data_IF_947202287813
#
_entry.id   IF_947202287813
#
_cell.length_a   1.000
_cell.length_b   1.000
_cell.length_c   1.000
_cell.angle_alpha   90.00
_cell.angle_beta   90.00
_cell.angle_gamma   90.00
#
_symmetry.space_group_name_H-M   'P 1'
#
loop_
_entity.id
_entity.type
_entity.pdbx_description
1 polymer ?
#
# COMPACT_ATOMS: atom_id res chain seq x y z
N UNK A 1 -0.28 16.96 12.15
CA UNK A 1 -0.78 16.99 13.55
C UNK A 1 -0.97 15.51 14.56
N UNK A 2 -0.85 15.92 15.49
CA UNK A 2 -1.21 14.47 16.34
C UNK A 2 -2.14 13.57 16.56
N UNK A 3 -1.99 12.43 16.62
CA UNK A 3 -2.49 11.51 16.35
C UNK A 3 -4.29 11.36 16.67
N UNK A 4 -4.11 12.52 18.16
CA UNK A 4 -5.25 12.39 19.14
C UNK A 4 -6.31 13.59 18.30
N UNK A 5 -5.51 13.98 17.06
CA UNK A 5 -6.59 15.41 16.70
C UNK A 5 -7.05 14.74 15.50
N UNK A 6 -6.35 13.47 14.85
CA UNK A 6 -6.86 12.96 13.57
C UNK A 6 -8.47 12.81 13.18
N UNK A 7 -9.08 12.21 14.07
CA UNK A 7 -10.59 12.08 13.71
C UNK A 7 -10.98 13.55 13.35
N UNK A 8 -11.01 14.26 14.19
CA UNK A 8 -11.66 15.40 14.07
C UNK A 8 -11.24 16.38 12.95
N UNK A 9 -9.92 16.35 12.38
CA UNK A 9 -9.83 17.09 11.86
C UNK A 9 -10.01 16.54 10.39
N UNK A 10 -9.93 14.95 9.98
CA UNK A 10 -10.51 14.45 9.01
C UNK A 10 -11.47 14.59 9.04
N UNK A 11 -12.62 14.26 9.76
CA UNK A 11 -13.76 14.74 9.88
C UNK A 11 -14.35 15.82 8.77
N UNK A 12 -13.88 17.42 9.55
CA UNK A 12 -13.58 18.60 9.06
C UNK A 12 -13.42 18.81 7.96
N UNK A 13 -12.16 17.63 7.41
CA UNK A 13 -11.76 17.81 5.90
C UNK A 13 -12.56 17.18 5.09
N UNK A 14 -13.09 16.27 5.26
CA UNK A 14 -13.94 15.65 3.85
C UNK A 14 -15.39 16.40 3.81
N UNK A 15 -16.36 16.34 5.51
CA UNK A 15 -17.48 17.28 5.85
C UNK A 15 -16.87 18.91 4.14
N UNK A 16 -15.99 19.56 4.33
CA UNK A 16 -15.77 20.59 3.92
C UNK A 16 -15.87 20.23 2.57
N UNK A 17 -15.71 19.24 2.00
CA UNK A 17 -15.68 18.46 0.29
C UNK A 17 -14.04 18.31 -0.37
N UNK A 18 -13.66 18.20 0.62
CA UNK A 18 -12.09 17.63 0.39
C UNK A 18 -12.02 15.87 -0.14
N UNK A 19 -11.72 15.06 -1.01
CA UNK A 19 -12.07 14.37 -2.11
C UNK A 19 -11.14 13.31 -1.39
N UNK A 20 -9.90 14.05 -1.02
CA UNK A 20 -9.04 12.82 -0.44
C UNK A 20 -7.80 13.68 1.19
N UNK A 21 -7.69 13.08 1.42
CA UNK A 21 -7.32 13.14 3.13
C UNK A 21 -6.06 11.95 3.22
N UNK A 22 -4.84 12.58 3.33
CA UNK A 22 -3.53 12.45 3.83
C UNK A 22 -3.33 11.72 4.89
N UNK A 23 -3.61 10.90 5.59
CA UNK A 23 -3.35 10.61 7.11
C UNK A 23 -1.52 10.07 7.67
N UNK A 24 -1.06 10.96 7.24
CA UNK A 24 0.47 10.81 7.83
C UNK A 24 0.41 10.24 9.67
N UNK A 25 0.22 10.58 10.53
CA UNK A 25 0.43 10.22 12.03
C UNK A 25 0.29 9.01 12.62
N UNK A 26 0.95 8.27 13.00
CA UNK A 26 0.74 7.04 13.71
C UNK A 26 0.14 6.81 15.23
N UNK A 27 -0.19 5.51 15.65
CA UNK A 27 -0.67 5.55 16.69
C UNK A 27 -1.94 6.47 16.67
N UNK A 28 -3.16 6.14 15.44
CA UNK A 28 -4.25 6.81 15.94
C UNK A 28 -5.40 5.75 16.90
N UNK A 29 -5.95 5.99 17.39
CA UNK A 29 -6.84 5.25 18.39
C UNK A 29 -7.75 4.47 17.18
N UNK A 30 -7.88 3.05 17.26
CA UNK A 30 -8.77 2.28 16.07
C UNK A 30 -9.99 2.97 16.12
N UNK A 31 -10.68 3.36 17.58
CA UNK A 31 -12.13 3.65 16.70
C UNK A 31 -12.13 4.98 15.78
N UNK A 32 -11.46 6.11 16.50
CA UNK A 32 -11.16 7.27 15.52
C UNK A 32 -10.97 6.90 14.47
N UNK A 33 -9.85 6.26 13.31
CA UNK A 33 -9.71 5.80 12.48
C UNK A 33 -11.40 5.07 11.43
N UNK A 34 -11.71 4.40 12.66
CA UNK A 34 -13.15 3.84 11.48
C UNK A 34 -13.82 4.60 11.67
N UNK A 35 -14.60 5.91 12.57
CA UNK A 35 -15.10 6.72 12.52
C UNK A 35 -14.76 7.78 11.40
N UNK A 36 -13.75 8.30 10.89
CA UNK A 36 -13.24 8.85 10.22
C UNK A 36 -13.41 7.63 8.52
N UNK A 37 -12.86 6.56 8.55
CA UNK A 37 -13.56 6.12 7.06
C UNK A 37 -15.18 6.05 6.93
N UNK A 38 -15.67 5.51 7.84
CA UNK A 38 -17.16 6.31 8.09
C UNK A 38 -17.99 7.07 7.23
N UNK A 39 -17.20 8.41 8.11
CA UNK A 39 -17.48 9.81 7.39
C UNK A 39 -17.15 9.91 6.23
N UNK A 40 -15.64 10.09 5.78
CA UNK A 40 -15.01 9.87 4.40
C UNK A 40 -15.96 9.39 2.94
N UNK A 41 -16.45 8.06 3.68
CA UNK A 41 -17.86 7.38 2.88
C UNK A 41 -18.95 8.17 2.62
N UNK A 42 -19.81 8.26 3.29
CA UNK A 42 -20.90 9.76 3.22
C UNK A 42 -20.56 10.97 2.58
N UNK A 43 -19.09 11.39 2.40
CA UNK A 43 -18.69 12.53 1.77
C UNK A 43 -18.38 11.95 0.88
N UNK A 44 -18.42 10.76 0.42
CA UNK A 44 -17.25 10.57 -1.34
C UNK A 44 -16.23 10.52 -1.28
N UNK A 45 -15.40 10.79 0.17
CA UNK A 45 -13.92 10.63 0.09
C UNK A 45 -13.49 9.74 0.51
N UNK A 46 -11.59 9.79 -0.17
CA UNK A 46 -10.91 8.61 -0.03
C UNK A 46 -9.67 9.03 1.30
N UNK A 47 -9.80 8.16 2.22
CA UNK A 47 -8.80 8.16 3.27
C UNK A 47 -7.02 7.30 2.54
N UNK A 48 -6.20 8.20 2.70
CA UNK A 48 -5.04 7.13 2.79
C UNK A 48 -4.27 7.47 3.95
N UNK A 49 -3.51 6.14 4.68
CA UNK A 49 -2.65 6.16 5.65
C UNK A 49 -3.38 5.69 7.36
N UNK A 50 -3.13 6.65 8.09
CA UNK A 50 -2.96 5.42 9.51
C UNK A 50 -1.77 5.38 9.40
N UNK A 51 -0.58 5.87 10.10
CA UNK A 51 0.84 5.73 9.67
C UNK A 51 1.12 5.94 8.49
N UNK A 52 1.26 6.54 7.64
CA UNK A 52 1.58 6.47 6.15
C UNK A 52 2.64 7.72 5.58
N UNK A 53 3.44 6.71 4.80
CA UNK A 53 5.20 8.19 4.51
C UNK A 53 4.31 9.10 3.65
N UNK A 54 2.57 8.49 3.12
CA UNK A 54 1.98 9.63 1.76
C UNK A 54 1.70 8.66 0.51
N UNK A 55 1.64 9.89 -0.61
CA UNK A 55 1.60 9.36 -2.11
C UNK A 55 2.50 10.35 -2.54
N UNK A 56 3.00 9.72 -3.86
CA UNK A 56 3.84 10.35 -4.59
C UNK A 56 3.65 9.97 -6.09
N UNK A 57 3.53 10.79 -7.04
CA UNK A 57 3.06 10.91 -8.25
C UNK A 57 4.26 11.27 -9.09
N UNK A 58 5.33 10.84 -9.38
CA UNK A 58 6.93 11.55 -9.31
C UNK A 58 6.80 12.25 -10.26
N UNK A 59 7.77 13.69 -10.64
CA UNK A 59 7.23 14.91 -11.48
C UNK A 59 5.95 15.24 -11.59
N UNK A 60 4.99 15.10 -10.47
CA UNK A 60 3.77 15.82 -11.09
C UNK A 60 3.30 16.57 -9.05
N UNK A 61 3.05 15.02 -8.46
CA UNK A 61 3.05 15.81 -6.79
C UNK A 61 3.21 14.48 -5.46
N UNK A 62 3.53 15.30 -4.22
CA UNK A 62 4.02 14.47 -3.58
C UNK A 62 3.39 15.11 -2.06
N UNK A 63 2.57 14.17 -1.64
CA UNK A 63 1.28 14.12 -0.72
C UNK A 63 2.00 13.29 0.81
N UNK A 64 3.11 14.13 1.46
CA UNK A 64 3.56 12.93 2.38
C UNK A 64 5.00 14.03 2.73
N UNK A 65 5.33 12.61 3.37
CA UNK A 65 6.78 12.69 3.84
C UNK A 65 7.78 11.65 2.94
N UNK A 66 7.41 11.79 1.50
CA UNK A 66 8.06 10.78 0.58
C UNK A 66 9.32 11.53 0.23
N UNK A 67 10.95 10.95 0.47
CA UNK A 67 11.55 11.71 -0.40
C UNK A 67 11.64 11.48 -1.91
N UNK A 68 11.57 12.57 -2.69
CA UNK A 68 11.25 12.57 -3.78
C UNK A 68 12.99 11.68 -4.69
N UNK A 69 14.13 12.01 -4.09
CA UNK A 69 14.74 11.36 -4.65
C UNK A 69 15.19 9.75 -4.94
N UNK A 70 14.35 8.80 -4.44
CA UNK A 70 14.27 7.49 -4.74
C UNK A 70 13.41 7.27 -6.18
N UNK A 71 12.35 8.37 -6.35
CA UNK A 71 11.70 8.33 -7.29
C UNK A 71 11.66 8.64 -8.95
N UNK A 72 11.50 8.51 -9.90
CA UNK A 72 11.68 8.72 -10.99
C UNK A 72 10.10 8.79 -11.88
N UNK A 73 9.30 9.30 -12.81
CA UNK A 73 8.58 8.89 -13.65
C UNK A 73 8.83 7.99 -14.61
N UNK A 74 7.37 7.09 -14.49
CA UNK A 74 7.30 5.44 -15.00
C UNK A 74 6.29 4.87 -15.56
N UNK A 75 6.29 3.48 -15.47
CA UNK A 75 5.29 2.78 -15.93
C UNK A 75 4.19 2.03 -15.01
N UNK A 76 5.27 1.81 -13.66
CA UNK A 76 4.81 1.14 -12.64
C UNK A 76 4.03 1.73 -11.31
N UNK A 77 2.81 1.12 -11.22
CA UNK A 77 1.99 1.29 -9.94
C UNK A 77 2.94 0.93 -8.94
N UNK A 78 2.93 1.22 -7.74
CA UNK A 78 3.25 0.74 -6.47
C UNK A 78 2.49 0.94 -5.21
N UNK A 79 1.68 0.15 -4.38
CA UNK A 79 1.04 0.31 -3.37
C UNK A 79 1.83 -0.32 -2.14
N UNK A 80 2.05 0.04 -0.70
CA UNK A 80 2.78 -0.37 0.48
C UNK A 80 1.93 0.04 1.31
N UNK A 81 2.01 -0.88 2.33
CA UNK A 81 1.66 -0.53 4.26
C UNK A 81 3.23 -0.38 4.71
N UNK A 82 4.05 -0.58 4.15
CA UNK A 82 5.51 0.14 4.87
C UNK A 82 6.55 0.98 4.09
N UNK A 83 6.44 2.24 4.48
CA UNK A 83 7.26 3.08 4.32
C UNK A 83 8.97 2.95 3.88
N UNK A 84 9.69 2.15 4.48
CA UNK A 84 10.44 1.67 3.92
C UNK A 84 10.73 0.92 2.84
N UNK A 85 9.56 -0.47 3.01
CA UNK A 85 9.54 -1.08 1.34
C UNK A 85 9.25 0.07 0.11
N UNK A 86 8.59 0.81 0.50
CA UNK A 86 7.98 1.76 -0.68
C UNK A 86 9.35 2.55 -1.17
N UNK A 87 9.84 3.08 -0.05
CA UNK A 87 11.44 3.40 -0.82
C UNK A 87 12.18 2.35 -1.47
N UNK A 88 12.65 0.84 -0.83
CA UNK A 88 13.69 0.78 -1.79
C UNK A 88 12.78 -0.35 -2.88
N UNK A 89 11.74 -0.07 -2.93
CA UNK A 89 10.95 -0.53 -4.31
C UNK A 89 11.15 0.77 -5.40
N UNK A 90 11.12 1.42 -4.60
CA UNK A 90 11.02 3.07 -5.89
C UNK A 90 12.55 2.73 -6.34
N UNK A 91 13.35 3.20 -5.17
CA UNK A 91 15.05 2.69 -6.01
C UNK A 91 15.02 1.79 -6.68
N UNK A 92 14.66 0.52 -6.54
CA UNK A 92 15.04 -0.77 -7.25
C UNK A 92 14.30 -0.70 -8.62
N UNK A 93 13.04 0.05 -8.62
CA UNK A 93 12.43 0.16 -10.18
C UNK A 93 12.84 1.70 -10.76
N UNK A 94 13.37 2.67 -10.20
CA UNK A 94 14.43 3.61 -10.97
C UNK A 94 15.88 3.52 -11.24
N UNK A 95 16.26 2.72 -10.51
CA UNK A 95 17.53 1.89 -10.95
C UNK A 95 17.69 1.18 -12.24
N UNK A 96 16.67 0.07 -12.47
CA UNK A 96 16.58 -0.54 -13.34
C UNK A 96 15.59 -0.06 -14.52
N UNK A 97 14.91 1.16 -14.58
CA UNK A 97 14.90 2.05 -15.57
C UNK A 97 12.91 1.61 -15.67
N UNK A 98 12.24 1.42 -15.02
CA UNK A 98 10.93 0.90 -14.58
C UNK A 98 10.39 2.52 -14.63
N UNK A 99 10.82 2.84 -12.58
CA UNK A 99 10.31 4.66 -12.74
C UNK A 99 9.04 4.09 -12.21
N UNK A 100 8.10 4.96 -11.44
CA UNK A 100 6.63 4.57 -10.91
C UNK A 100 6.02 5.87 -11.57
N UNK A 101 4.42 5.55 -12.30
CA UNK A 101 3.36 6.35 -12.24
C UNK A 101 2.80 6.89 -11.08
N UNK A 102 2.58 6.29 -10.17
CA UNK A 102 2.44 6.47 -8.77
C UNK A 102 2.48 5.36 -7.71
N UNK A 103 3.13 6.03 -6.40
CA UNK A 103 3.84 5.16 -5.75
C UNK A 103 2.20 5.55 -4.21
N UNK A 104 1.47 4.53 -3.54
CA UNK A 104 0.45 4.95 -2.16
C UNK A 104 1.50 4.14 -0.85
N UNK A 105 1.51 5.18 -0.20
CA UNK A 105 1.96 4.17 0.95
C UNK A 105 0.07 4.14 1.83
N UNK A 106 -0.38 2.90 2.02
CA UNK A 106 -1.70 2.64 2.61
C UNK A 106 -1.11 2.90 4.30
N UNK A 107 -0.11 2.56 4.95
CA UNK A 107 0.06 2.63 6.39
C UNK A 107 0.18 1.60 6.78
N UNK A 108 0.97 1.50 8.07
CA UNK A 108 1.25 0.51 8.96
C UNK A 108 0.17 0.47 10.25
N UNK A 109 -0.62 1.10 10.49
CA UNK A 109 -2.05 1.24 11.34
C UNK A 109 -3.19 -0.50 11.18
N UNK A 110 -3.85 -0.65 11.94
CA UNK A 110 -4.10 -1.88 11.98
C UNK A 110 -5.41 -1.67 11.31
N UNK A 111 -6.12 -0.64 11.36
CA UNK A 111 -7.34 0.09 10.36
C UNK A 111 -6.53 1.16 8.99
N UNK A 112 -6.59 0.66 8.55
CA UNK A 112 -6.01 1.77 6.47
C UNK A 112 -7.03 2.26 6.47
N UNK A 113 -6.92 3.72 5.94
CA UNK A 113 -7.71 4.53 5.40
C UNK A 113 -8.56 3.67 3.87
N UNK A 114 -7.41 3.11 2.85
CA UNK A 114 -7.53 2.29 2.18
C UNK A 114 -7.30 1.02 2.12
N UNK A 115 -7.89 0.69 1.34
CA UNK A 115 -7.00 -1.44 0.93
C UNK A 115 -6.20 -1.11 -0.46
N UNK A 116 -5.58 -2.26 0.02
CA UNK A 116 -4.87 -2.93 -1.22
C UNK A 116 -5.96 -2.86 -2.56
N UNK A 117 -7.16 -3.31 -1.91
CA UNK A 117 -8.21 -3.69 -3.17
C UNK A 117 -8.62 -2.68 -3.95
N UNK A 118 -8.78 -1.25 -3.21
CA UNK A 118 -8.98 -0.17 -3.98
C UNK A 118 -8.24 0.67 -4.61
N UNK A 119 -6.99 0.31 -3.85
CA UNK A 119 -5.85 1.24 -4.96
C UNK A 119 -5.33 0.37 -6.18
N UNK A 120 -5.70 -0.95 -5.99
CA UNK A 120 -4.97 -1.72 -7.52
C UNK A 120 -6.26 -1.58 -8.23
N UNK A 121 -7.75 -1.24 -8.13
CA UNK A 121 -8.53 -0.87 -9.18
C UNK A 121 -8.39 0.42 -9.73
N UNK A 122 -8.03 1.55 -8.88
CA UNK A 122 -7.33 2.77 -9.66
C UNK A 122 -5.84 2.56 -10.56
N UNK A 123 -5.11 1.48 -10.06
CA UNK A 123 -4.27 1.17 -10.74
C UNK A 123 -4.75 0.32 -11.96
N UNK A 124 -5.72 -0.44 -12.31
CA UNK A 124 -6.23 -1.27 -13.57
C UNK A 124 -7.03 -0.16 -14.37
N UNK A 125 -7.65 1.29 -13.48
CA UNK A 125 -8.19 2.04 -14.56
C UNK A 125 -7.04 2.84 -15.47
N UNK A 126 -5.91 3.29 -14.39
CA UNK A 126 -5.05 4.17 -14.85
C UNK A 126 -4.23 3.79 -16.18
N UNK A 127 -4.20 4.37 -17.49
CA UNK A 127 -4.05 3.92 -18.49
C UNK A 127 -2.55 4.24 -18.83
N UNK A 128 -1.78 5.17 -17.49
CA UNK A 128 -0.30 4.83 -17.77
C UNK A 128 0.69 4.24 -17.12
N UNK A 129 -0.24 3.17 -16.35
CA UNK A 129 0.34 2.43 -15.09
C UNK A 129 0.55 0.83 -16.20
N UNK A 130 0.94 0.60 -16.06
CA UNK A 130 1.77 -1.08 -16.93
C UNK A 130 1.34 -2.64 -16.23
N UNK A 131 1.48 -2.20 -15.02
CA UNK A 131 2.07 -3.43 -14.14
C UNK A 131 2.06 -2.65 -12.68
N UNK A 132 1.52 -3.60 -11.48
CA UNK A 132 1.65 -2.95 -9.98
C UNK A 132 2.71 -3.58 -9.21
N UNK A 133 3.43 -3.21 -8.48
CA UNK A 133 4.07 -3.64 -7.17
C UNK A 133 3.09 -3.54 -6.21
N UNK A 134 2.97 -4.51 -5.53
CA UNK A 134 2.32 -4.80 -4.11
C UNK A 134 3.02 -5.36 -3.25
N UNK A 135 2.86 -4.38 -2.16
CA UNK A 135 4.17 -5.04 -1.37
C UNK A 135 3.34 -4.77 0.14
N UNK A 136 2.69 -6.10 0.82
CA UNK A 136 2.47 -6.30 2.07
C UNK A 136 3.39 -6.30 3.13
N UNK A 137 2.70 -6.66 4.59
CA UNK A 137 3.59 -6.95 5.61
C UNK A 137 3.14 -8.38 6.09
N UNK A 138 3.16 -9.02 7.36
CA UNK A 138 2.63 -10.23 7.75
C UNK A 138 1.57 -9.32 8.74
N UNK A 139 0.73 -10.16 9.63
CA UNK A 139 -0.31 -9.43 10.08
C UNK A 139 -1.60 -8.86 9.61
N UNK A 140 -3.10 -9.01 10.09
CA UNK A 140 -4.09 -8.40 9.39
C UNK A 140 -4.42 -9.84 8.28
N UNK A 141 -5.48 -9.09 7.28
CA UNK A 141 -5.80 -9.88 6.74
C UNK A 141 -6.36 -9.18 4.95
N UNK A 142 -5.34 -7.46 5.37
CA UNK A 142 -5.73 -6.69 4.12
C UNK A 142 -4.95 -7.36 2.74
N UNK A 143 -4.07 -7.90 2.48
CA UNK A 143 -3.25 -8.56 1.41
C UNK A 143 -3.90 -9.95 1.07
N UNK A 144 -4.44 -10.95 1.76
CA UNK A 144 -5.63 -12.05 1.04
C UNK A 144 -7.04 -11.49 0.76
N UNK A 145 -7.90 -10.14 1.34
CA UNK A 145 -8.59 -9.31 0.88
C UNK A 145 -8.15 -9.05 -0.65
N UNK A 146 -7.31 -8.63 -0.97
CA UNK A 146 -7.04 -8.19 -2.25
C UNK A 146 -7.10 -9.32 -3.54
N UNK A 147 -7.02 -10.36 -3.23
CA UNK A 147 -7.48 -11.56 -4.44
C UNK A 147 -8.28 -11.40 -4.97
N UNK A 148 -9.30 -11.01 -4.67
CA UNK A 148 -10.76 -11.22 -5.71
C UNK A 148 -10.31 -9.95 -5.99
N UNK A 149 -9.51 -8.52 -6.40
CA UNK A 149 -9.60 -7.84 -7.32
C UNK A 149 -8.23 -8.11 -8.66
N UNK A 150 -7.17 -8.88 -7.54
CA UNK A 150 -6.45 -9.23 -8.43
C UNK A 150 -6.70 -10.47 -9.32
N UNK A 151 -7.62 -10.95 -9.03
CA UNK A 151 -8.19 -12.00 -10.28
C UNK A 151 -9.28 -11.32 -11.54
N UNK A 152 -9.06 -10.14 -10.74
CA UNK A 152 -10.09 -9.54 -12.18
C UNK A 152 -9.25 -8.53 -12.89
N UNK A 153 -7.93 -8.33 -12.55
CA UNK A 153 -7.11 -7.72 -13.09
C UNK A 153 -6.67 -8.01 -14.86
N UNK A 154 -6.24 -7.00 -15.62
CA UNK A 154 -5.50 -7.44 -16.61
C UNK A 154 -4.17 -7.04 -16.51
N UNK A 155 -3.95 -6.04 -16.07
CA UNK A 155 -2.26 -5.60 -15.78
C UNK A 155 -1.90 -6.43 -14.32
N UNK A 156 -0.60 -7.04 -14.75
CA UNK A 156 -0.12 -7.75 -13.74
C UNK A 156 0.44 -7.20 -12.89
N UNK A 157 0.65 -8.07 -11.03
CA UNK A 157 0.54 -7.86 -10.44
C UNK A 157 1.89 -8.66 -9.72
N UNK A 158 3.17 -7.78 -9.10
CA UNK A 158 3.99 -8.22 -8.75
C UNK A 158 3.82 -7.98 -6.81
N UNK A 159 3.61 -9.25 -6.33
CA UNK A 159 3.26 -9.62 -4.86
C UNK A 159 4.80 -9.85 -4.18
N UNK A 160 4.95 -8.84 -3.30
CA UNK A 160 6.10 -9.24 -2.55
C UNK A 160 5.86 -9.10 -0.92
N UNK A 161 5.61 -9.91 0.16
CA UNK A 161 5.57 -10.11 1.46
C UNK A 161 6.58 -9.68 2.39
N UNK A 162 6.67 -8.29 3.54
CA UNK A 162 7.71 -8.26 4.42
C UNK A 162 7.15 -9.07 5.14
N UNK A 163 8.69 -9.77 6.01
CA UNK A 163 8.66 -11.06 7.38
C UNK A 163 8.52 -12.35 6.69
N UNK A 164 8.96 -12.81 5.73
CA UNK A 164 8.99 -14.06 5.78
C UNK A 164 10.01 -14.88 6.51
N UNK A 165 11.16 -14.45 7.31
CA UNK A 165 11.76 -15.13 8.48
C UNK A 165 11.22 -14.34 9.73
N UNK A 166 10.19 -13.94 9.81
CA UNK A 166 9.88 -13.48 11.40
C UNK A 166 9.33 -14.64 12.17
N UNK A 167 10.15 -14.32 13.59
CA UNK A 167 9.89 -15.27 14.24
C UNK A 167 8.13 -15.77 14.79
N UNK A 168 7.73 -16.36 15.11
CA UNK A 168 6.25 -16.87 15.37
C UNK A 168 5.95 -16.20 16.48
N UNK A 169 4.78 -15.36 17.03
CA UNK A 169 4.33 -15.02 18.17
C UNK A 169 5.16 -13.02 18.73
N UNK A 170 5.76 -12.82 17.79
CA UNK A 170 6.51 -11.70 18.11
C UNK A 170 5.68 -10.55 17.15
N UNK A 171 5.38 -9.36 17.91
CA UNK A 171 5.34 -8.05 16.74
C UNK A 171 6.23 -7.54 16.45
N UNK A 172 6.30 -7.46 15.28
CA UNK A 172 6.94 -6.43 14.14
C UNK A 172 6.48 -4.71 14.17
N UNK A 173 7.68 -4.40 14.39
CA UNK A 173 7.36 -2.74 14.40
C UNK A 173 6.18 -1.68 14.14
N UNK A 174 5.39 -2.45 13.06
CA UNK A 174 4.38 -2.00 12.81
C UNK A 174 2.91 -2.23 13.65
N UNK A 175 1.75 -1.29 14.39
CA UNK A 175 0.83 -1.77 14.66
C UNK A 175 0.12 -2.75 14.68
N UNK A 176 -0.35 -2.90 13.16
CA UNK A 176 -0.84 -3.92 12.36
C UNK A 176 -0.32 -5.86 11.86
N UNK A 177 1.06 -5.45 12.70
CA UNK A 177 1.46 -6.89 12.51
C UNK A 177 2.09 -7.90 13.50
N UNK A 178 0.55 -8.54 13.57
CA UNK A 178 0.60 -9.51 14.72
C UNK A 178 0.21 -10.42 13.64
N UNK A 179 0.85 -11.68 13.76
CA UNK A 179 0.62 -12.65 13.33
C UNK A 179 0.08 -13.85 14.76
N UNK A 180 -1.50 -14.13 14.10
CA UNK A 180 -2.15 -15.39 15.07
C UNK A 180 -2.53 -16.67 14.57
N UNK A 181 -1.38 -17.79 15.17
CA UNK A 181 -1.18 -18.82 14.38
C UNK A 181 -0.92 -18.84 13.17
N UNK A 182 -1.72 -19.42 11.80
CA UNK A 182 -0.69 -19.57 10.83
C UNK A 182 -1.51 -18.22 9.74
N UNK A 183 -3.05 -17.88 10.70
CA UNK A 183 -3.65 -16.36 10.10
C UNK A 183 -2.26 -15.36 9.72
N UNK A 184 -2.35 -14.74 8.83
CA UNK A 184 -1.33 -13.26 8.55
C UNK A 184 -0.14 -14.03 8.22
N UNK A 185 0.28 -15.24 8.24
CA UNK A 185 2.25 -15.22 7.73
C UNK A 185 2.74 -15.03 6.72
N UNK A 186 3.64 -14.36 6.44
CA UNK A 186 4.02 -13.96 4.86
C UNK A 186 3.78 -14.80 3.79
N UNK A 187 3.97 -15.63 4.19
CA UNK A 187 4.05 -17.52 3.34
C UNK A 187 2.42 -17.66 3.10
N UNK A 188 1.36 -17.45 4.00
CA UNK A 188 -0.09 -17.88 3.70
C UNK A 188 -0.80 -16.61 2.80
N UNK A 189 -0.11 -15.33 3.16
CA UNK A 189 -0.37 -14.45 2.18
C UNK A 189 -0.02 -14.43 1.13
N UNK A 190 1.55 -14.66 0.92
CA UNK A 190 2.00 -14.36 -0.51
C UNK A 190 1.67 -15.77 -1.32
N UNK A 191 0.95 -16.89 -1.14
CA UNK A 191 0.41 -18.51 -1.44
C UNK A 191 -0.76 -17.86 -2.30
N UNK A 192 -1.71 -17.40 -1.04
CA UNK A 192 -3.28 -16.88 -1.38
C UNK A 192 -3.35 -15.62 -2.71
N UNK A 193 -2.52 -14.95 -2.36
CA UNK A 193 -1.81 -13.81 -3.75
C UNK A 193 -1.31 -14.37 -4.78
N UNK A 194 -0.20 -15.53 -5.03
CA UNK A 194 -0.15 -15.80 -6.24
C UNK A 194 -1.31 -16.79 -6.96
N UNK A 195 -2.36 -17.69 -5.90
CA UNK A 195 -3.33 -18.48 -6.64
C UNK A 195 -4.40 -17.39 -6.92
N UNK A 196 -4.33 -16.37 -6.98
CA UNK A 196 -4.95 -15.16 -7.81
C UNK A 196 -4.49 -14.58 -8.53
N UNK A 197 -2.96 -14.89 -8.55
CA UNK A 197 -2.96 -14.44 -10.16
C UNK A 197 -1.46 -13.61 -10.28
N UNK A 198 -1.27 -13.66 -9.16
CA UNK A 198 0.08 -12.32 -8.88
C UNK A 198 1.30 -13.10 -8.98
N UNK A 199 1.83 -12.24 -9.67
CA UNK A 199 4.05 -12.83 -9.69
C UNK A 199 4.47 -12.48 -8.03
N UNK A 200 5.03 -13.84 -7.25
CA UNK A 200 5.77 -13.60 -6.03
C UNK A 200 7.34 -13.10 -6.40
N UNK A 201 7.38 -12.42 -5.49
CA UNK A 201 8.71 -11.37 -5.51
C UNK A 201 9.38 -11.55 -3.76
N UNK A 202 10.38 -12.48 -3.99
CA UNK A 202 10.95 -12.88 -2.25
C UNK A 202 12.05 -11.51 -1.96
N UNK A 203 12.73 -11.39 -3.14
CA UNK A 203 13.99 -10.45 -3.15
C UNK A 203 13.47 -8.76 -3.51
N UNK A 204 13.88 -8.11 -3.78
CA UNK A 204 13.90 -6.94 -4.31
C UNK A 204 14.33 -7.56 -5.83
N UNK A 205 15.29 -7.74 -6.19
CA UNK A 205 16.05 -8.30 -7.12
C UNK A 205 15.15 -8.95 -8.49
N UNK A 206 14.17 -9.67 -7.42
CA UNK A 206 12.62 -10.51 -8.43
C UNK A 206 11.79 -9.35 -9.09
N UNK A 207 11.43 -8.20 -8.09
CA UNK A 207 10.49 -7.91 -9.36
C UNK A 207 11.02 -7.26 -10.46
N UNK A 208 12.43 -6.17 -10.73
CA UNK A 208 12.28 -6.30 -11.91
C UNK A 208 12.68 -7.33 -12.99
N UNK A 209 12.94 -8.43 -12.85
CA UNK A 209 13.18 -9.46 -13.43
C UNK A 209 12.21 -10.27 -13.59
N UNK A 210 10.93 -10.19 -13.11
CA UNK A 210 9.34 -10.57 -13.31
C UNK A 210 8.93 -9.76 -14.25
N UNK A 211 8.85 -8.31 -13.91
CA UNK A 211 8.60 -7.05 -14.87
C UNK A 211 8.91 -7.13 -16.59
N UNK A 212 10.69 -7.64 -16.51
CA UNK A 212 10.96 -7.88 -17.80
C UNK A 212 10.36 -8.76 -18.42
N UNK A 213 10.01 -10.08 -17.73
CA UNK A 213 10.06 -11.49 -18.12
C UNK A 213 8.32 -11.37 -18.45
N UNK A 214 7.42 -10.51 -17.98
CA UNK A 214 6.23 -10.13 -18.57
C UNK A 214 6.12 -8.93 -19.97
N UNK A 215 7.36 -8.46 -20.32
CA UNK A 215 7.44 -7.40 -21.49
C UNK A 215 6.76 -6.04 -20.90
N UNK A 216 7.14 -5.71 -19.26
CA UNK A 216 6.57 -4.14 -19.20
C UNK A 216 7.95 -3.43 -19.34
#
# INVERSE_FOLDING_TARGET
LPARFVMEAGIEAVRAGIKLVVVVPEHIPIADMLRLRLEAERCDARIIGGNTAGIISPGQANVGIIPNVAFKPGRVGTVSRSGSLTYYIADTLTREGFGETTCVGLGGDPVLGSTFSEILELFEADPDTKAVVMAGEIGGVYEEMATDTIRKMKKPVVAMIGGLHAPPGKRMGHAGAIVEGTMGTAETKLNALTAAGAHAALTFSDIPRILNDLGI
#
